data_IF_635681280399
#
_entry.id   IF_635681280399
#
_cell.length_a   1.000
_cell.length_b   1.000
_cell.length_c   1.000
_cell.angle_alpha   90.00
_cell.angle_beta   90.00
_cell.angle_gamma   90.00
#
_symmetry.space_group_name_H-M   'P 1'
#
loop_
_entity.id
_entity.type
_entity.pdbx_description
1 polymer ?
#
# COMPACT_ATOMS: atom_id res chain seq x y z
N UNK A 1 -2.84 10.70 25.52
CA UNK A 1 -2.85 9.83 24.08
C UNK A 1 -3.79 8.98 23.65
N UNK A 2 -4.45 8.56 23.22
CA UNK A 2 -5.05 7.20 23.28
C UNK A 2 -4.15 6.70 22.00
N UNK A 3 -3.80 5.08 22.41
CA UNK A 3 -3.08 4.63 21.77
C UNK A 3 -3.58 3.51 20.17
N UNK A 4 -3.28 4.10 19.19
CA UNK A 4 -3.50 3.29 17.93
C UNK A 4 -3.43 1.68 18.07
N UNK A 5 -3.83 0.65 17.55
CA UNK A 5 -3.86 -0.73 17.70
C UNK A 5 -3.91 -0.78 15.46
N UNK A 6 -3.15 -1.93 15.03
CA UNK A 6 -2.94 -2.41 13.92
C UNK A 6 -4.66 -2.17 13.14
N UNK A 7 -6.02 -2.81 13.99
CA UNK A 7 -7.21 -2.63 13.58
C UNK A 7 -7.99 -2.07 13.52
N UNK A 8 -7.20 -0.81 14.60
CA UNK A 8 -7.98 0.60 13.63
C UNK A 8 -7.69 0.96 12.59
N UNK A 9 -6.98 0.70 12.10
CA UNK A 9 -5.84 1.22 10.53
C UNK A 9 -7.19 0.48 9.63
N UNK A 10 -7.79 1.56 9.03
CA UNK A 10 -8.94 0.88 7.92
C UNK A 10 -8.10 0.30 6.98
N UNK A 11 -7.00 1.48 6.58
CA UNK A 11 -6.25 1.29 5.51
C UNK A 11 -4.54 1.93 5.41
N UNK A 12 -3.65 1.00 5.42
CA UNK A 12 -2.35 1.34 5.02
C UNK A 12 -1.68 1.49 3.82
N UNK A 13 -0.66 2.46 3.79
CA UNK A 13 -0.33 2.90 2.17
C UNK A 13 0.99 2.93 2.72
N UNK A 14 1.83 2.17 1.59
CA UNK A 14 3.55 2.30 1.83
C UNK A 14 3.92 3.01 0.34
N UNK A 15 4.79 3.15 0.75
CA UNK A 15 6.18 4.49 -0.31
C UNK A 15 7.17 3.59 -0.16
N UNK A 16 7.53 3.01 -1.54
CA UNK A 16 9.05 2.35 -1.46
C UNK A 16 9.68 2.65 -2.40
N UNK A 17 11.14 3.22 -2.45
CA UNK A 17 12.58 3.28 -3.70
C UNK A 17 12.78 1.74 -3.85
N UNK A 18 13.37 1.27 -2.99
CA UNK A 18 14.10 -0.38 -2.80
C UNK A 18 13.89 -1.38 -1.76
N UNK A 19 12.81 -1.24 -0.87
CA UNK A 19 12.08 -1.76 0.11
C UNK A 19 11.23 -2.57 -0.42
N UNK A 20 11.00 -2.50 -1.29
CA UNK A 20 9.66 -3.24 -1.70
C UNK A 20 9.35 -4.40 -1.02
N UNK A 21 10.20 -5.45 -1.26
CA UNK A 21 10.23 -6.67 -1.01
C UNK A 21 10.09 -6.94 0.31
N UNK A 22 10.69 -5.96 0.91
CA UNK A 22 10.58 -6.20 2.77
C UNK A 22 9.39 -5.63 2.83
N UNK A 23 8.47 -4.77 2.51
CA UNK A 23 7.72 -4.26 3.25
C UNK A 23 6.03 -5.12 2.75
N UNK A 24 6.61 -6.24 1.34
CA UNK A 24 5.35 -7.12 0.94
C UNK A 24 5.72 -8.53 1.99
N UNK A 25 6.90 -8.49 2.39
CA UNK A 25 7.54 -10.17 3.22
C UNK A 25 7.09 -9.85 4.34
N UNK A 26 7.18 -8.72 4.95
CA UNK A 26 7.47 -8.71 6.26
C UNK A 26 6.77 -8.22 6.84
N UNK A 27 6.19 -6.73 6.62
CA UNK A 27 5.74 -5.88 6.80
C UNK A 27 4.04 -6.45 6.91
N UNK A 28 4.09 -6.56 5.30
CA UNK A 28 2.74 -6.51 5.18
C UNK A 28 2.08 -7.76 5.99
N UNK A 29 2.64 -8.82 6.37
CA UNK A 29 2.25 -9.87 7.37
C UNK A 29 2.32 -9.54 8.32
N UNK A 30 3.21 -9.02 9.16
CA UNK A 30 2.93 -8.17 10.56
C UNK A 30 2.04 -7.20 10.71
N UNK A 31 1.11 -7.02 10.06
CA UNK A 31 0.25 -5.68 9.88
C UNK A 31 -1.01 -6.65 9.65
N UNK A 32 -1.33 -7.24 8.88
CA UNK A 32 -1.92 -8.64 8.59
C UNK A 32 -2.30 -8.86 9.97
N UNK A 33 -1.22 -9.32 10.92
CA UNK A 33 -1.60 -9.96 12.19
C UNK A 33 -2.31 -9.24 13.03
N UNK A 34 -1.20 -7.77 12.84
CA UNK A 34 -2.06 -6.36 13.96
C UNK A 34 -3.31 -6.60 13.95
N UNK A 35 -4.29 -6.73 12.72
CA UNK A 35 -5.70 -6.28 12.47
C UNK A 35 -5.57 -5.24 10.78
N UNK A 36 -4.91 -5.40 10.32
CA UNK A 36 -4.65 -4.49 8.56
C UNK A 36 -4.97 -5.01 8.17
N UNK A 37 -6.21 -4.81 7.28
CA UNK A 37 -7.48 -5.59 6.36
C UNK A 37 -7.14 -5.00 4.73
N UNK A 38 -6.40 -3.71 4.83
CA UNK A 38 -6.60 -3.04 3.40
C UNK A 38 -4.74 -2.25 3.44
N UNK A 39 -4.13 -3.22 2.51
CA UNK A 39 -2.59 -2.80 2.44
C UNK A 39 -2.25 -2.11 1.22
N UNK A 40 -1.68 -1.40 0.59
CA UNK A 40 -1.74 -0.19 -0.26
C UNK A 40 0.14 -0.06 -0.53
N UNK A 41 0.41 -0.28 -1.04
CA UNK A 41 2.17 -0.17 -1.58
C UNK A 41 2.42 0.52 -3.10
N UNK A 42 3.27 1.46 -2.98
CA UNK A 42 3.91 2.23 -4.44
C UNK A 42 5.41 1.80 -4.92
N UNK A 43 5.34 2.18 -5.42
CA UNK A 43 7.28 2.25 -5.98
C UNK A 43 7.20 4.04 -6.64
N UNK A 44 8.29 4.47 -5.80
CA UNK A 44 8.41 5.33 -6.45
C UNK A 44 9.41 5.99 -7.69
N UNK A 45 10.32 4.84 -8.22
CA UNK A 45 10.56 4.37 -9.31
C UNK A 45 10.53 3.96 -10.61
N UNK A 46 8.84 3.22 -10.33
CA UNK A 46 8.17 2.13 -11.22
C UNK A 46 7.21 3.67 -11.63
N UNK A 47 6.66 3.79 -13.21
CA UNK A 47 5.33 4.15 -13.38
C UNK A 47 4.12 3.49 -13.38
N UNK A 48 3.35 3.27 -12.06
CA UNK A 48 2.69 2.72 -11.83
C UNK A 48 2.28 2.49 -10.75
N UNK A 49 0.94 1.80 -10.19
CA UNK A 49 1.06 1.78 -8.70
C UNK A 49 0.44 0.51 -8.69
N UNK A 50 0.50 -0.14 -7.17
CA UNK A 50 0.03 -1.74 -7.21
C UNK A 50 -0.35 -2.08 -5.74
N UNK A 51 -1.80 -2.44 -5.85
CA UNK A 51 -2.17 -2.41 -4.59
C UNK A 51 -2.11 -3.86 -4.16
N UNK A 52 -2.19 -4.12 -3.43
CA UNK A 52 -2.50 -5.70 -2.61
C UNK A 52 -3.40 -5.72 -1.39
N UNK A 53 -4.94 -6.21 -2.20
CA UNK A 53 -5.61 -6.04 -0.88
C UNK A 53 -5.76 -7.60 -0.49
N UNK A 54 -5.28 -7.46 1.14
CA UNK A 54 -4.83 -8.16 2.12
C UNK A 54 -6.32 -8.65 2.68
N UNK A 55 -7.03 -9.50 2.29
CA UNK A 55 -8.21 -9.96 2.84
C UNK A 55 -8.02 -10.90 3.94
N UNK A 56 -8.59 -10.69 5.14
CA UNK A 56 -9.03 -11.00 6.11
C UNK A 56 -9.95 -12.39 6.11
N UNK A 57 -10.09 -13.75 6.51
CA UNK A 57 -8.80 -14.25 6.98
C UNK A 57 -7.67 -14.14 5.98
N UNK A 58 -6.84 -14.87 6.83
CA UNK A 58 -5.41 -14.95 5.70
C UNK A 58 -5.77 -16.61 4.73
N UNK A 59 -6.23 -15.88 3.79
CA UNK A 59 -6.79 -16.68 2.69
C UNK A 59 -5.51 -16.41 1.39
N UNK A 60 -6.31 -16.63 0.31
CA UNK A 60 -5.41 -16.24 -0.72
C UNK A 60 -5.36 -15.21 -0.72
N UNK A 61 -4.22 -13.91 -0.28
CA UNK A 61 -4.07 -12.55 -0.82
C UNK A 61 -4.61 -12.14 -1.86
N UNK A 62 -5.19 -11.28 -2.86
CA UNK A 62 -5.95 -10.66 -3.83
C UNK A 62 -4.98 -10.19 -4.23
N UNK A 63 -4.17 -9.87 -4.96
CA UNK A 63 -3.37 -8.89 -5.78
C UNK A 63 -3.93 -8.21 -6.52
N UNK A 64 -4.10 -6.44 -6.62
CA UNK A 64 -4.82 -6.30 -7.61
C UNK A 64 -4.09 -5.24 -8.21
N UNK A 65 -2.82 -5.16 -9.72
CA UNK A 65 -2.47 -4.24 -9.81
C UNK A 65 -3.22 -3.24 -10.90
N UNK A 66 -2.72 -1.91 -10.78
CA UNK A 66 -3.59 -1.16 -11.68
C UNK A 66 -2.88 -0.03 -11.88
N UNK A 67 -2.03 0.90 -13.19
CA UNK A 67 -1.41 1.45 -13.48
C UNK A 67 -2.44 3.05 -13.55
N UNK A 68 -3.23 2.69 -13.86
CA UNK A 68 -4.59 3.68 -13.55
C UNK A 68 -4.84 4.67 -12.51
N UNK A 69 -5.96 3.59 -11.87
CA UNK A 69 -6.43 3.83 -10.55
C UNK A 69 -6.71 3.23 -9.60
N UNK A 70 -6.46 2.98 -8.28
CA UNK A 70 -6.67 2.65 -6.88
C UNK A 70 -8.12 2.97 -6.44
N UNK A 71 -9.50 2.32 -6.30
CA UNK A 71 -10.39 2.37 -5.50
C UNK A 71 -10.23 1.88 -3.83
N UNK A 72 -10.28 2.68 -2.87
CA UNK A 72 -10.76 2.34 -1.35
C UNK A 72 -11.88 1.09 -1.31
N UNK A 73 -11.78 0.28 -0.53
CA UNK A 73 -12.53 -0.70 -0.25
C UNK A 73 -13.37 -0.05 1.45
N UNK A 74 -12.31 0.64 2.51
CA UNK A 74 -12.98 0.84 3.57
C UNK A 74 -13.70 2.22 3.08
N UNK A 75 -13.17 3.23 2.49
CA UNK A 75 -13.68 4.51 2.12
C UNK A 75 -14.00 4.17 0.57
N UNK A 76 -15.62 3.75 0.25
CA UNK A 76 -16.07 3.83 -1.25
C UNK A 76 -15.80 5.05 -1.90
N UNK A 77 -16.15 6.30 -1.47
CA UNK A 77 -15.52 7.32 -2.51
C UNK A 77 -14.20 7.95 -2.45
N UNK A 78 -13.08 7.55 -2.02
CA UNK A 78 -11.73 7.34 -2.28
C UNK A 78 -11.07 6.26 -3.38
N UNK A 79 -10.74 7.57 -4.53
CA UNK A 79 -10.27 6.43 -5.43
C UNK A 79 -9.00 7.77 -5.83
N UNK A 80 -7.71 6.79 -5.68
CA UNK A 80 -6.12 7.64 -5.98
C UNK A 80 -6.18 7.32 -7.30
N UNK A 81 -5.59 8.24 -8.16
CA UNK A 81 -4.92 8.22 -9.60
C UNK A 81 -3.90 8.20 -9.55
N UNK A 82 -3.34 7.09 -9.90
CA UNK A 82 -1.94 7.17 -10.57
C UNK A 82 -0.95 8.51 -10.82
N UNK A 83 -2.07 8.91 -12.01
CA UNK A 83 -1.20 10.09 -12.74
C UNK A 83 -1.48 11.25 -11.57
N UNK A 84 -2.17 11.06 -10.82
CA UNK A 84 -2.23 12.26 -9.51
C UNK A 84 -1.21 12.29 -8.29
N UNK A 85 -0.43 11.08 -8.23
CA UNK A 85 0.95 10.72 -7.54
C UNK A 85 2.11 11.29 -7.57
N UNK A 86 3.57 11.57 -6.97
CA UNK A 86 4.55 12.35 -7.20
C UNK A 86 5.20 11.47 -8.36
N UNK A 87 5.98 11.94 -8.90
CA UNK A 87 6.78 10.78 -9.91
C UNK A 87 8.41 10.98 -9.21
N UNK A 88 9.56 10.39 -8.96
CA UNK A 88 10.83 10.46 -8.03
C UNK A 88 11.56 10.42 -9.73
N UNK A 89 12.24 11.45 -10.24
CA UNK A 89 12.88 11.39 -11.20
C UNK A 89 14.62 10.73 -10.51
N UNK A 90 15.05 9.70 -11.10
CA UNK A 90 16.50 9.53 -10.57
C UNK A 90 17.29 10.88 -9.91
N UNK A 91 17.47 11.76 -10.76
CA UNK A 91 18.31 13.02 -10.15
C UNK A 91 17.79 13.65 -9.22
N UNK A 92 16.48 13.71 -8.81
CA UNK A 92 16.05 13.79 -7.83
C UNK A 92 16.06 13.53 -6.08
N UNK A 93 17.02 12.19 -6.20
CA UNK A 93 17.47 11.34 -4.89
C UNK A 93 18.63 11.99 -4.30
N UNK A 94 18.76 12.13 -3.30
CA UNK A 94 20.32 12.45 -2.88
C UNK A 94 21.39 11.76 -2.77
N UNK A 95 22.68 11.88 -3.30
CA UNK A 95 23.66 11.18 -3.68
C UNK A 95 24.41 10.58 -2.38
#
# INVERSE_FOLDING_TARGET
MNEVRGGDVLRLIEVADSSILHDLRVKAELDARHGVTDYWWSMLMAAGFSSIAIPRPMGTARSTSSIAAARSRPFPDLTVKVADLPTCRPADLPT
#
